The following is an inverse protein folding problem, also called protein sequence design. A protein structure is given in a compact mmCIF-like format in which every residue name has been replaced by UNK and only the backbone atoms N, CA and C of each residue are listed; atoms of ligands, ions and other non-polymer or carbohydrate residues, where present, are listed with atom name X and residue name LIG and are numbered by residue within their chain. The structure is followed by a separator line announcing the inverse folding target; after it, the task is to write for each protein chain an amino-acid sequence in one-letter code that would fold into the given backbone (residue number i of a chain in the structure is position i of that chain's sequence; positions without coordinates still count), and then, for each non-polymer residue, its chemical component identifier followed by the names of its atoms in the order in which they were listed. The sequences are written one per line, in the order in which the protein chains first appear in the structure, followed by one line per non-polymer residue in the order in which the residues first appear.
data_IF_375499434916
#
_entry.id   IF_375499434916
#
_cell.length_a   1.000
_cell.length_b   1.000
_cell.length_c   1.000
_cell.angle_alpha   90.00
_cell.angle_beta   90.00
_cell.angle_gamma   90.00
#
_symmetry.space_group_name_H-M   'P 1'
#
loop_
_entity.id
_entity.type
_entity.pdbx_description
1 polymer ?
#
# COMPACT_ATOMS: atom_id res chain seq x y z
N UNK A 1 -22.73 -32.58 -18.78
CA UNK A 1 -22.94 -31.26 -19.10
C UNK A 1 -23.44 -30.04 -18.94
N UNK A 2 -22.29 -28.87 -18.70
CA UNK A 2 -22.83 -27.61 -18.10
C UNK A 2 -24.26 -27.34 -18.49
N UNK A 3 -25.05 -26.72 -17.89
CA UNK A 3 -26.55 -26.30 -18.17
C UNK A 3 -26.24 -24.89 -19.34
N UNK A 4 -27.44 -24.19 -19.59
CA UNK A 4 -27.69 -23.45 -19.98
C UNK A 4 -27.31 -22.42 -19.80
N UNK A 5 -27.81 -22.24 -18.49
CA UNK A 5 -27.96 -21.09 -17.64
C UNK A 5 -26.42 -20.97 -17.10
N UNK A 6 -25.55 -21.88 -16.82
CA UNK A 6 -23.94 -22.09 -16.69
C UNK A 6 -23.18 -21.48 -18.06
N UNK A 7 -23.31 -21.72 -19.18
CA UNK A 7 -23.16 -21.46 -20.31
C UNK A 7 -23.44 -19.78 -20.32
N UNK A 8 -24.46 -19.11 -20.17
CA UNK A 8 -24.92 -17.90 -20.40
C UNK A 8 -24.41 -17.07 -18.97
N UNK A 9 -24.48 -17.71 -18.03
CA UNK A 9 -23.27 -16.78 -17.24
C UNK A 9 -21.63 -16.65 -17.30
N UNK A 10 -21.23 -17.74 -18.18
CA UNK A 10 -19.91 -17.84 -18.27
C UNK A 10 -19.97 -16.63 -19.34
N UNK A 11 -20.29 -16.40 -20.07
CA UNK A 11 -20.28 -15.68 -21.44
C UNK A 11 -20.64 -13.93 -20.81
N UNK A 12 -21.53 -14.04 -20.05
CA UNK A 12 -21.92 -12.25 -19.40
C UNK A 12 -20.60 -11.94 -17.98
N UNK A 13 -19.96 -12.99 -17.80
CA UNK A 13 -18.64 -12.95 -16.62
C UNK A 13 -17.52 -12.86 -17.34
N UNK A 14 -17.13 -13.26 -18.51
CA UNK A 14 -15.75 -13.62 -19.40
C UNK A 14 -15.48 -12.34 -19.20
N UNK A 15 -14.30 -12.70 -18.95
CA UNK A 15 -13.28 -11.35 -18.80
C UNK A 15 -11.89 -11.62 -19.23
N UNK A 16 -11.62 -11.55 -20.59
CA UNK A 16 -10.54 -11.68 -21.93
C UNK A 16 -9.12 -10.68 -20.82
N UNK A 17 -9.23 -10.65 -19.61
CA UNK A 17 -7.95 -10.10 -19.42
C UNK A 17 -6.78 -10.87 -19.30
N UNK A 18 -5.39 -10.48 -19.30
CA UNK A 18 -4.34 -11.26 -18.93
C UNK A 18 -4.26 -11.26 -17.52
N UNK A 19 -4.55 -12.60 -17.09
CA UNK A 19 -3.69 -12.85 -15.34
C UNK A 19 -2.74 -12.20 -14.96
N UNK A 20 -2.76 -11.81 -13.96
CA UNK A 20 -1.53 -11.11 -13.31
C UNK A 20 -0.94 -12.63 -12.49
N UNK A 21 0.48 -12.45 -13.30
CA UNK A 21 1.35 -13.88 -11.76
C UNK A 21 1.63 -13.10 -10.60
N UNK A 22 1.78 -13.66 -9.43
CA UNK A 22 2.29 -13.35 -8.19
C UNK A 22 3.54 -12.56 -8.20
N UNK A 23 4.19 -12.65 -8.91
CA UNK A 23 5.46 -11.39 -8.98
C UNK A 23 4.83 -10.76 -9.85
N UNK A 24 4.16 -10.14 -10.05
CA UNK A 24 3.63 -9.06 -10.99
C UNK A 24 2.63 -8.35 -10.11
N UNK A 25 2.34 -9.36 -8.82
CA UNK A 25 1.55 -8.46 -7.31
C UNK A 25 2.41 -7.52 -6.75
N UNK A 26 2.58 -6.27 -7.33
CA UNK A 26 3.18 -5.62 -6.54
C UNK A 26 2.33 -4.68 -5.43
N UNK A 27 2.72 -4.64 -4.28
CA UNK A 27 1.13 -3.94 -3.65
C UNK A 27 1.80 -2.20 -3.11
N UNK A 28 2.96 -1.76 -3.89
CA UNK A 28 3.66 -0.75 -3.52
C UNK A 28 2.83 0.48 -3.62
N UNK A 29 2.53 1.34 -2.75
CA UNK A 29 1.64 2.76 -2.58
C UNK A 29 3.24 3.82 -2.89
N UNK A 30 3.50 4.55 -4.01
CA UNK A 30 4.43 5.81 -3.45
C UNK A 30 3.33 6.61 -2.57
N UNK A 31 4.21 7.24 -1.79
CA UNK A 31 3.57 7.65 -0.85
C UNK A 31 4.78 8.76 -0.15
N UNK A 32 4.21 9.92 -0.56
CA UNK A 32 5.51 11.52 0.06
C UNK A 32 4.92 11.45 1.40
N UNK A 33 6.11 11.19 2.13
CA UNK A 33 5.93 11.07 3.68
C UNK A 33 5.61 12.61 4.20
N UNK A 34 4.86 12.54 5.34
CA UNK A 34 4.21 14.08 5.55
C UNK A 34 5.46 15.46 6.34
N UNK A 35 5.77 16.00 5.69
CA UNK A 35 7.02 17.23 6.23
C UNK A 35 6.98 17.19 7.66
N UNK A 36 8.16 16.99 8.20
CA UNK A 36 8.68 16.83 9.96
C UNK A 36 7.75 18.32 10.63
N UNK A 37 6.96 17.88 11.40
CA UNK A 37 6.14 19.14 12.11
C UNK A 37 7.19 19.82 12.88
N UNK A 38 8.17 18.55 13.27
CA UNK A 38 9.19 19.41 13.88
C UNK A 38 10.68 19.82 13.40
N UNK A 39 10.66 19.93 11.98
CA UNK A 39 11.57 20.97 11.45
C UNK A 39 13.11 20.63 11.55
N UNK A 40 13.39 19.35 11.98
CA UNK A 40 14.48 18.21 12.38
C UNK A 40 14.85 18.95 13.46
N UNK A 41 14.11 19.46 14.67
CA UNK A 41 14.52 19.56 15.93
C UNK A 41 15.70 18.42 16.76
N UNK A 42 16.71 18.66 16.89
CA UNK A 42 17.05 17.81 17.90
C UNK A 42 16.43 17.69 19.14
N UNK A 43 15.59 16.32 19.24
CA UNK A 43 14.76 15.96 20.45
C UNK A 43 16.16 15.30 21.57
N UNK A 44 17.28 15.05 20.71
CA UNK A 44 18.03 14.40 21.91
C UNK A 44 19.18 15.39 22.27
N UNK A 45 19.50 16.50 21.92
CA UNK A 45 20.17 18.03 22.89
C UNK A 45 19.07 18.35 23.61
N UNK A 46 17.47 18.52 23.14
CA UNK A 46 16.18 18.80 23.90
C UNK A 46 16.43 18.20 25.51
N UNK A 47 16.57 16.64 24.84
CA UNK A 47 16.82 15.90 26.05
C UNK A 47 17.51 16.03 27.28
N UNK A 48 18.56 15.92 26.84
CA UNK A 48 20.10 16.07 27.50
C UNK A 48 19.74 17.59 28.04
N UNK A 49 19.40 18.80 27.56
CA UNK A 49 19.09 19.82 28.49
C UNK A 49 18.23 19.47 29.52
N UNK A 50 17.30 19.00 29.10
CA UNK A 50 15.85 18.76 30.14
C UNK A 50 16.40 18.16 31.58
N UNK A 51 16.84 17.28 30.96
CA UNK A 51 17.21 16.38 32.54
C UNK A 51 18.40 16.36 32.90
N UNK A 52 19.34 16.75 32.46
CA UNK A 52 20.56 16.76 33.31
C UNK A 52 20.99 17.78 33.27
N UNK A 53 20.50 19.14 32.69
CA UNK A 53 21.15 20.47 32.81
C UNK A 53 22.39 20.67 32.60
N UNK A 54 22.93 21.48 31.40
CA UNK A 54 23.94 22.08 31.57
C UNK A 54 24.69 23.43 32.97
#
# INVERSE_FOLDING_TARGET
MASEAQRDLEQRVHVDLPRITVDQMTTGQDTEPPPDPTGGRDVETEFMIRHIGW
#
